data_IF_190508280504
#
_entry.id   IF_190508280504
#
_cell.length_a   1.000
_cell.length_b   1.000
_cell.length_c   1.000
_cell.angle_alpha   90.00
_cell.angle_beta   90.00
_cell.angle_gamma   90.00
#
_symmetry.space_group_name_H-M   'P 1'
#
loop_
_entity.id
_entity.type
_entity.pdbx_description
1 polymer ?
#
# COMPACT_ATOMS: atom_id res chain seq x y z
N UNK A 1 0.68 26.33 24.78
CA UNK A 1 0.40 26.12 23.29
C UNK A 1 -0.96 25.49 23.09
N UNK A 2 -1.85 25.80 21.98
CA UNK A 2 -3.18 25.44 21.18
C UNK A 2 -2.55 24.90 20.15
N UNK A 3 -3.21 23.56 19.54
CA UNK A 3 -3.42 23.30 18.46
C UNK A 3 -3.95 23.61 17.45
N UNK A 4 -3.75 24.05 16.49
CA UNK A 4 -4.62 25.11 15.28
C UNK A 4 -5.24 24.06 14.32
N UNK A 5 -4.20 22.73 13.99
CA UNK A 5 -4.64 21.94 12.81
C UNK A 5 -4.27 20.64 13.74
N UNK A 6 -4.78 19.51 12.88
CA UNK A 6 -4.46 18.28 13.08
C UNK A 6 -4.31 17.88 11.41
N UNK A 7 -3.23 16.94 10.79
CA UNK A 7 -3.05 16.59 9.66
C UNK A 7 -3.07 14.98 10.22
N UNK A 8 -3.80 14.54 9.37
CA UNK A 8 -4.12 12.92 8.45
C UNK A 8 -3.08 12.41 7.54
N UNK A 9 -2.64 11.80 7.92
CA UNK A 9 -1.83 10.72 6.56
C UNK A 9 -3.04 10.05 6.55
N UNK A 10 -2.87 9.20 5.11
CA UNK A 10 -3.51 8.48 4.70
C UNK A 10 -3.43 6.07 5.43
N UNK A 11 -1.75 6.28 4.11
CA UNK A 11 -1.72 4.79 4.68
C UNK A 11 -1.25 4.59 5.82
N UNK A 12 -1.89 3.92 7.14
CA UNK A 12 -1.67 3.47 8.32
C UNK A 12 -2.41 3.96 9.75
N UNK A 13 -2.83 4.87 8.94
CA UNK A 13 -3.88 5.92 9.90
C UNK A 13 -5.30 5.97 9.46
N UNK A 14 -5.70 6.35 8.10
CA UNK A 14 -7.23 6.17 7.85
C UNK A 14 -7.32 4.76 7.07
N UNK A 15 -6.13 4.56 6.57
CA UNK A 15 -6.43 3.51 5.28
C UNK A 15 -6.24 2.16 6.34
N UNK A 16 -6.27 1.40 6.87
CA UNK A 16 -5.49 -0.10 6.97
C UNK A 16 -5.04 -1.05 6.10
N UNK A 17 -3.72 -0.80 6.41
CA UNK A 17 -2.96 -1.90 6.14
C UNK A 17 -3.05 -3.82 6.22
N UNK A 18 -3.53 -4.70 6.08
CA UNK A 18 -3.46 -6.03 6.68
C UNK A 18 -2.37 -6.81 6.43
N UNK A 19 -1.45 -6.87 6.90
CA UNK A 19 -0.42 -7.11 7.49
C UNK A 19 -0.15 -8.78 7.29
N UNK A 20 -0.96 -9.42 8.05
CA UNK A 20 -1.67 -10.50 7.99
C UNK A 20 -1.71 -11.52 6.63
N UNK A 21 -2.46 -10.16 5.99
CA UNK A 21 -3.29 -10.88 4.38
C UNK A 21 -1.75 -10.44 3.79
N UNK A 22 -0.87 -9.38 3.51
CA UNK A 22 0.11 -9.62 2.68
C UNK A 22 1.09 -10.64 3.21
N UNK A 23 1.45 -11.28 4.36
CA UNK A 23 2.49 -12.05 4.84
C UNK A 23 1.85 -13.43 4.19
N UNK A 24 0.04 -13.83 4.07
CA UNK A 24 -0.33 -15.20 3.43
C UNK A 24 -0.16 -14.69 1.91
N UNK A 25 -0.21 -14.24 1.51
CA UNK A 25 -0.13 -13.64 -0.08
C UNK A 25 1.28 -13.96 -0.60
N UNK A 26 2.58 -13.50 0.62
CA UNK A 26 3.98 -14.02 0.41
C UNK A 26 4.03 -15.40 0.33
N UNK A 27 3.24 -16.15 1.22
CA UNK A 27 3.51 -17.42 1.35
C UNK A 27 2.59 -18.39 0.04
N UNK A 28 1.62 -17.71 -0.07
CA UNK A 28 0.74 -18.16 -1.59
C UNK A 28 1.83 -18.24 -2.62
N UNK A 29 2.53 -17.01 -3.02
CA UNK A 29 3.10 -17.08 -4.15
C UNK A 29 4.35 -17.32 -4.22
N UNK A 30 5.18 -17.49 -3.31
CA UNK A 30 6.40 -18.30 -2.77
C UNK A 30 7.31 -16.75 -2.86
N UNK A 31 6.96 -15.75 -2.20
CA UNK A 31 7.76 -14.59 -2.13
C UNK A 31 8.51 -14.32 -0.98
N UNK A 32 9.30 -13.82 -0.31
CA UNK A 32 10.22 -13.82 0.57
C UNK A 32 9.34 -12.92 1.41
N UNK A 33 9.20 -13.12 2.64
CA UNK A 33 8.96 -11.72 3.60
C UNK A 33 9.30 -10.42 3.48
N UNK A 34 8.29 -9.56 3.64
CA UNK A 34 8.57 -8.31 3.14
C UNK A 34 8.02 -7.84 1.66
N UNK A 35 8.63 -9.11 0.68
CA UNK A 35 8.49 -9.01 -0.82
C UNK A 35 7.43 -8.47 -1.24
N UNK A 36 6.03 -8.51 -0.99
CA UNK A 36 5.27 -7.19 -1.07
C UNK A 36 5.26 -6.04 -1.17
N UNK A 37 5.51 -5.67 0.33
CA UNK A 37 5.98 -4.23 0.60
C UNK A 37 7.11 -3.63 -0.35
N UNK A 38 8.09 -4.47 -0.27
CA UNK A 38 9.53 -3.86 -1.07
C UNK A 38 9.02 -4.16 -3.05
N UNK A 39 8.59 -4.77 -3.13
CA UNK A 39 7.96 -4.82 -5.17
C UNK A 39 6.76 -3.11 -5.27
N UNK A 40 6.05 -2.98 -3.79
CA UNK A 40 5.18 -2.06 -4.03
C UNK A 40 5.74 -0.53 -4.24
N UNK A 41 6.22 0.05 -2.64
CA UNK A 41 6.37 0.64 -2.29
C UNK A 41 7.68 1.57 -1.92
N UNK A 42 8.53 -0.06 -2.17
CA UNK A 42 10.55 0.57 -2.13
C UNK A 42 11.04 0.53 -3.87
N UNK A 43 10.21 0.24 -4.48
CA UNK A 43 10.85 0.42 -6.27
C UNK A 43 10.98 1.80 -6.40
N UNK A 44 12.20 2.49 -7.41
CA UNK A 44 12.14 3.32 -8.03
C UNK A 44 11.03 4.62 -8.78
N UNK A 45 10.03 3.17 -9.62
CA UNK A 45 8.85 3.63 -10.13
C UNK A 45 7.47 4.04 -8.69
N UNK A 46 7.42 3.63 -7.82
CA UNK A 46 6.48 4.00 -6.85
C UNK A 46 7.47 5.38 -6.38
N UNK A 47 8.79 5.76 -6.41
CA UNK A 47 8.78 7.27 -6.00
C UNK A 47 8.65 7.78 -6.98
N UNK A 48 8.95 7.81 -8.06
CA UNK A 48 8.64 8.63 -9.35
C UNK A 48 7.30 8.49 -9.39
N UNK A 49 6.43 7.87 -9.18
CA UNK A 49 4.47 7.73 -9.38
C UNK A 49 4.27 8.58 -8.22
N UNK A 50 4.50 8.64 -6.96
CA UNK A 50 4.36 9.29 -5.49
C UNK A 50 4.49 11.00 -5.43
N UNK A 51 5.20 11.16 -6.59
CA UNK A 51 5.70 12.46 -6.63
C UNK A 51 4.99 12.96 -8.24
N UNK A 52 4.19 12.43 -8.83
CA UNK A 52 3.60 12.88 -10.19
C UNK A 52 4.43 12.74 -10.98
N UNK A 53 5.94 12.03 -11.19
CA UNK A 53 6.76 12.50 -12.03
C UNK A 53 6.54 11.39 -13.40
N UNK A 54 5.71 10.08 -12.57
CA UNK A 54 5.45 9.42 -13.70
C UNK A 54 3.95 8.89 -13.59
N UNK A 55 3.78 7.59 -14.28
CA UNK A 55 2.07 7.20 -14.82
C UNK A 55 1.93 5.77 -13.63
N UNK A 56 0.71 5.67 -13.08
CA UNK A 56 0.34 4.28 -12.71
C UNK A 56 0.60 3.50 -13.07
N UNK A 57 0.49 3.48 -14.72
CA UNK A 57 0.70 2.12 -15.42
C UNK A 57 2.29 1.90 -15.32
N UNK A 58 3.12 2.99 -15.66
CA UNK A 58 4.38 2.58 -14.91
C UNK A 58 5.08 1.69 -13.91
N UNK A 59 4.14 2.49 -12.62
CA UNK A 59 4.82 1.78 -11.29
C UNK A 59 3.92 0.49 -11.26
N UNK A 60 2.73 0.26 -11.97
CA UNK A 60 2.06 -1.32 -11.43
C UNK A 60 3.33 -2.35 -12.50
N UNK A 61 3.35 -1.61 -13.86
CA UNK A 61 4.33 -2.66 -14.39
C UNK A 61 5.44 -2.78 -13.57
N UNK A 62 6.52 -1.91 -13.19
CA UNK A 62 7.38 -2.07 -12.40
C UNK A 62 7.31 -2.74 -10.53
N UNK A 63 6.14 -3.10 -10.34
CA UNK A 63 5.92 -3.76 -9.06
C UNK A 63 5.63 -5.23 -9.44
N UNK A 64 5.02 -5.36 -10.66
CA UNK A 64 4.85 -6.83 -11.27
C UNK A 64 5.98 -6.97 -11.26
N UNK A 65 7.20 -6.74 -12.49
CA UNK A 65 8.24 -7.25 -12.63
C UNK A 65 8.92 -7.45 -11.71
N UNK A 66 9.12 -6.82 -10.45
CA UNK A 66 9.72 -7.20 -8.91
C UNK A 66 9.18 -8.47 -8.52
N UNK A 67 8.29 -8.53 -8.27
CA UNK A 67 7.00 -9.14 -7.89
C UNK A 67 7.80 -10.58 -8.73
N UNK A 68 7.76 -10.77 -9.79
CA UNK A 68 7.83 -11.79 -10.62
C UNK A 68 9.48 -12.33 -10.33
N UNK A 69 10.27 -11.08 -10.19
CA UNK A 69 11.63 -11.59 -10.48
C UNK A 69 12.03 -11.76 -8.49
N UNK A 70 11.18 -11.11 -7.34
CA UNK A 70 11.65 -12.25 -6.03
C UNK A 70 10.47 -13.23 -6.55
N UNK A 71 9.80 -13.70 -6.91
CA UNK A 71 9.27 -15.08 -6.78
C UNK A 71 9.93 -16.16 -7.81
N UNK A 72 10.87 -15.74 -8.16
CA UNK A 72 11.88 -16.27 -9.56
C UNK A 72 10.83 -17.29 -10.61
N UNK A 73 9.90 -16.41 -11.05
CA UNK A 73 8.41 -17.15 -11.85
C UNK A 73 7.72 -15.57 -12.28
N UNK A 74 6.91 -16.11 -12.88
CA UNK A 74 5.51 -15.23 -13.59
C UNK A 74 4.36 -15.98 -12.46
N UNK A 75 3.67 -14.71 -12.02
CA UNK A 75 2.76 -14.68 -10.65
C UNK A 75 1.64 -14.38 -11.44
N UNK A 76 0.83 -15.38 -12.01
CA UNK A 76 -0.70 -15.02 -13.26
C UNK A 76 -1.97 -14.92 -12.40
N UNK A 77 -2.36 -13.79 -12.34
CA UNK A 77 -3.32 -13.12 -11.54
C UNK A 77 -3.10 -12.93 -10.10
N UNK A 78 -1.73 -12.60 -9.65
CA UNK A 78 -1.67 -11.82 -8.72
C UNK A 78 -2.40 -10.19 -8.16
N UNK A 79 -2.84 -9.37 -9.58
CA UNK A 79 -3.34 -8.03 -9.03
C UNK A 79 -5.17 -8.56 -8.44
N UNK A 80 -5.33 -9.59 -9.03
CA UNK A 80 -6.79 -10.03 -8.54
C UNK A 80 -6.92 -10.05 -7.22
N UNK A 81 -5.16 -10.45 -6.71
CA UNK A 81 -5.43 -10.74 -5.14
C UNK A 81 -4.94 -9.38 -3.91
N UNK A 82 -4.29 -8.61 -4.80
CA UNK A 82 -3.58 -7.91 -4.55
C UNK A 82 -4.55 -6.30 -3.58
N UNK A 83 -5.75 -6.25 -3.52
CA UNK A 83 -6.75 -5.27 -3.41
C UNK A 83 -7.33 -5.99 -1.47
N UNK A 84 -6.94 -6.86 -1.48
CA UNK A 84 -6.96 -7.52 -0.31
C UNK A 84 -5.91 -7.07 0.97
N UNK A 85 -5.02 -6.44 0.77
CA UNK A 85 -3.75 -5.81 1.62
C UNK A 85 -4.77 -4.42 2.27
N UNK A 86 -5.84 -4.15 1.47
CA UNK A 86 -6.17 -3.10 2.15
C UNK A 86 -7.77 -3.38 2.57
N UNK A 87 -8.21 -2.92 4.14
CA UNK A 87 -9.13 -3.89 5.28
C UNK A 87 -9.80 -2.90 5.36
N UNK A 88 -9.66 -1.87 4.07
CA UNK A 88 -10.72 -0.71 4.31
C UNK A 88 -10.09 -0.02 5.31
N UNK A 89 -10.96 1.19 5.71
CA UNK A 89 -10.78 2.44 6.39
C UNK A 89 -10.71 2.39 7.84
N UNK A 90 -10.54 2.96 8.63
CA UNK A 90 -10.64 3.20 9.92
C UNK A 90 -11.38 4.34 10.59
N UNK A 91 -12.56 3.59 10.85
CA UNK A 91 -13.76 4.16 11.21
C UNK A 91 -13.60 5.09 12.62
N UNK A 92 -12.98 4.59 13.01
CA UNK A 92 -12.49 5.44 14.56
C UNK A 92 -11.62 7.21 14.13
N UNK A 93 -10.74 6.70 13.39
CA UNK A 93 -9.92 8.27 13.14
C UNK A 93 -10.65 8.69 12.44
N UNK A 94 -11.61 8.36 11.03
CA UNK A 94 -12.41 8.93 10.40
C UNK A 94 -13.35 10.13 11.20
N UNK A 95 -14.05 9.22 12.67
CA UNK A 95 -14.87 9.78 13.27
C UNK A 95 -14.32 11.19 14.35
N UNK A 96 -13.08 10.72 14.40
CA UNK A 96 -12.10 11.98 14.78
C UNK A 96 -11.75 12.97 14.44
N UNK A 97 -11.28 12.97 12.90
CA UNK A 97 -11.50 13.91 11.98
C UNK A 97 -12.52 14.45 11.96
N UNK A 98 -13.69 13.93 11.91
CA UNK A 98 -15.22 14.81 11.63
C UNK A 98 -15.15 15.35 13.14
N UNK A 99 -14.60 15.21 14.39
CA UNK A 99 -15.37 16.15 15.34
C UNK A 99 -14.19 17.31 15.57
N UNK A 100 -12.77 16.82 15.03
CA UNK A 100 -11.66 17.96 14.62
C UNK A 100 -12.21 19.31 14.08
N UNK A 101 -12.84 18.73 12.65
CA UNK A 101 -13.16 19.63 12.18
C UNK A 101 -14.03 21.35 12.72
N UNK A 102 -13.34 22.59 12.55
CA UNK A 102 -14.06 23.45 12.83
C UNK A 102 -15.58 23.54 12.07
N UNK A 103 -16.11 24.11 13.19
CA UNK A 103 -17.58 24.27 12.86
C UNK A 103 -17.82 25.27 11.33
#
# INVERSE_FOLDING_TARGET
>A
MTIQAVLFDYGGVIGRLDRDEMARLEDKYGLPPGGFWHALFEIPEWHEVEVGRSSEREWLRGALDKLYELAGRPIPGIRQDWHHIWKGIDEEVVSLARKLRPR
#
